data_IF_726043065900
#
_entry.id   IF_726043065900
#
_cell.length_a   1.000
_cell.length_b   1.000
_cell.length_c   1.000
_cell.angle_alpha   90.00
_cell.angle_beta   90.00
_cell.angle_gamma   90.00
#
_symmetry.space_group_name_H-M   'P 1'
#
loop_
_entity.id
_entity.type
_entity.pdbx_description
1 polymer ?
#
# COMPACT_ATOMS: atom_id res chain seq x y z
N UNK A 1 24.29 -5.23 -8.96
CA UNK A 1 25.60 -5.42 -9.59
C UNK A 1 24.97 -4.85 -11.06
N UNK A 2 25.82 -4.42 -12.30
CA UNK A 2 25.68 -2.87 -12.69
C UNK A 2 24.38 -2.93 -13.73
N UNK A 3 23.42 -1.91 -13.19
CA UNK A 3 22.72 -0.74 -14.22
C UNK A 3 23.38 -0.50 -15.56
N UNK A 4 23.63 -1.21 -16.39
CA UNK A 4 23.99 -0.72 -17.63
C UNK A 4 23.12 -0.32 -18.32
N UNK A 5 22.24 -0.32 -18.45
CA UNK A 5 21.35 0.79 -19.03
C UNK A 5 20.39 1.25 -18.01
N UNK A 6 19.95 2.51 -18.36
CA UNK A 6 18.72 3.11 -17.57
C UNK A 6 17.27 3.00 -18.34
N UNK A 7 16.49 3.91 -17.22
CA UNK A 7 15.38 3.46 -18.18
C UNK A 7 15.08 4.24 -19.32
N UNK A 8 15.61 5.20 -19.48
CA UNK A 8 15.37 6.22 -20.63
C UNK A 8 16.56 5.68 -21.82
N UNK A 9 17.55 5.03 -21.62
CA UNK A 9 18.03 4.26 -22.64
C UNK A 9 17.40 2.98 -22.96
N UNK A 10 16.74 2.19 -22.52
CA UNK A 10 16.13 1.45 -22.90
C UNK A 10 14.68 1.82 -23.75
N UNK A 11 14.13 2.90 -23.04
CA UNK A 11 13.07 3.29 -23.85
C UNK A 11 13.97 3.77 -25.36
N UNK A 12 14.57 5.07 -25.25
CA UNK A 12 15.44 5.25 -26.71
C UNK A 12 15.67 4.20 -27.59
N UNK A 13 16.58 3.06 -26.94
CA UNK A 13 16.73 1.33 -27.80
C UNK A 13 15.44 1.34 -28.13
N UNK A 14 14.08 0.79 -27.54
CA UNK A 14 13.07 0.73 -28.05
C UNK A 14 12.72 1.33 -29.07
N UNK A 15 12.54 2.74 -29.21
CA UNK A 15 12.42 3.72 -30.58
C UNK A 15 13.07 3.27 -31.43
N UNK A 16 14.38 3.78 -30.86
CA UNK A 16 15.33 3.30 -32.32
C UNK A 16 14.95 2.41 -33.16
N UNK A 17 14.96 1.09 -32.50
CA UNK A 17 14.81 -0.32 -33.07
C UNK A 17 13.11 -0.85 -33.99
N UNK A 18 12.10 0.08 -33.12
CA UNK A 18 10.89 0.18 -33.56
C UNK A 18 10.97 -0.24 -34.88
N UNK A 19 11.58 0.59 -36.24
CA UNK A 19 11.16 0.29 -37.65
C UNK A 19 12.46 -0.27 -38.34
N UNK A 20 13.26 -1.17 -37.18
CA UNK A 20 14.07 -2.04 -37.85
C UNK A 20 13.83 -3.24 -38.38
N UNK A 21 14.32 -3.22 -39.73
CA UNK A 21 13.95 -4.95 -40.15
C UNK A 21 15.20 -6.10 -39.22
N UNK A 22 14.81 -7.46 -39.49
CA UNK A 22 15.74 -8.47 -39.05
C UNK A 22 16.94 -8.13 -39.09
N UNK A 23 17.81 -7.87 -40.57
CA UNK A 23 19.33 -7.54 -40.57
C UNK A 23 19.56 -6.66 -39.67
N UNK A 24 18.79 -5.30 -40.10
CA UNK A 24 19.58 -4.24 -39.45
C UNK A 24 18.80 -4.00 -37.61
N UNK A 25 18.36 -5.01 -37.07
CA UNK A 25 18.32 -5.60 -35.59
C UNK A 25 19.26 -5.74 -35.11
N UNK A 26 19.68 -6.93 -36.30
CA UNK A 26 20.87 -8.29 -35.67
C UNK A 26 21.95 -6.91 -35.37
N UNK A 27 22.14 -6.53 -36.71
CA UNK A 27 23.50 -5.26 -36.66
C UNK A 27 23.51 -4.22 -35.22
N UNK A 28 22.36 -3.75 -35.49
CA UNK A 28 22.14 -2.86 -34.10
C UNK A 28 22.38 -3.13 -32.93
N UNK A 29 21.57 -4.61 -32.61
CA UNK A 29 21.91 -5.55 -31.52
C UNK A 29 24.09 -5.99 -31.23
N UNK A 30 24.53 -6.22 -32.42
CA UNK A 30 25.91 -6.57 -32.13
C UNK A 30 26.73 -5.13 -31.63
N UNK A 31 25.91 -4.16 -32.63
CA UNK A 31 26.88 -2.93 -31.91
C UNK A 31 26.82 -2.30 -30.89
N UNK A 32 25.75 -2.37 -30.20
CA UNK A 32 25.44 -2.04 -28.88
C UNK A 32 25.45 -2.75 -27.72
N UNK A 33 25.86 -4.51 -28.19
CA UNK A 33 25.77 -5.40 -26.87
C UNK A 33 24.74 -6.02 -26.58
N UNK A 34 23.59 -5.91 -26.96
CA UNK A 34 22.48 -6.26 -27.05
C UNK A 34 22.17 -7.18 -27.31
N UNK A 35 20.87 -8.21 -27.06
CA UNK A 35 20.39 -9.12 -27.44
C UNK A 35 19.15 -9.21 -27.98
N UNK A 36 18.19 -9.53 -29.22
CA UNK A 36 16.53 -9.22 -29.82
C UNK A 36 15.81 -9.47 -28.50
N UNK A 37 16.27 -10.68 -27.63
CA UNK A 37 15.04 -10.56 -26.77
C UNK A 37 14.98 -9.21 -25.79
N UNK A 38 16.51 -9.05 -25.20
CA UNK A 38 16.40 -7.45 -24.03
C UNK A 38 15.32 -6.56 -24.84
N UNK A 39 15.61 -6.14 -26.17
CA UNK A 39 14.86 -5.24 -26.44
C UNK A 39 13.31 -5.53 -26.73
N UNK A 40 13.29 -6.64 -27.27
CA UNK A 40 11.62 -7.04 -26.82
C UNK A 40 10.91 -7.50 -25.70
N UNK A 41 11.68 -7.28 -24.91
CA UNK A 41 11.27 -7.63 -23.11
C UNK A 41 10.78 -6.07 -22.92
N UNK A 42 12.05 -5.15 -23.45
CA UNK A 42 11.61 -3.60 -22.87
C UNK A 42 10.69 -3.26 -23.99
N UNK A 43 10.81 -3.69 -25.03
CA UNK A 43 8.91 -3.05 -25.74
C UNK A 43 7.71 -3.75 -25.23
N UNK A 44 7.77 -4.92 -24.52
CA UNK A 44 6.43 -5.29 -23.75
C UNK A 44 6.37 -4.74 -22.51
N UNK A 45 7.43 -4.38 -21.52
CA UNK A 45 7.61 -3.29 -20.47
C UNK A 45 6.76 -2.05 -21.24
N UNK A 46 7.38 -1.65 -21.57
CA UNK A 46 7.20 -0.36 -21.87
C UNK A 46 5.17 -0.22 -22.40
N UNK A 47 5.10 -1.41 -23.30
CA UNK A 47 3.87 -1.42 -23.55
C UNK A 47 2.86 -1.65 -22.38
N UNK A 48 3.08 -2.56 -21.49
CA UNK A 48 2.27 -3.21 -20.47
C UNK A 48 2.41 -1.94 -18.65
N UNK A 49 3.07 -0.78 -19.43
CA UNK A 49 3.79 0.25 -17.80
C UNK A 49 2.44 0.30 -17.38
N UNK A 50 1.47 1.48 -18.28
CA UNK A 50 -0.14 2.06 -17.72
C UNK A 50 -0.50 0.40 -17.12
N UNK A 51 -0.74 -0.05 -18.05
CA UNK A 51 -1.81 -1.65 -17.39
C UNK A 51 -1.34 -1.80 -16.09
N UNK A 52 -0.21 -2.29 -15.18
CA UNK A 52 0.42 -2.78 -14.62
C UNK A 52 0.28 -1.36 -13.63
N UNK A 53 0.28 -0.17 -13.61
CA UNK A 53 0.31 1.16 -12.78
C UNK A 53 -1.19 1.38 -12.42
N UNK A 54 -2.21 0.85 -13.20
CA UNK A 54 -3.98 1.45 -13.23
C UNK A 54 -4.44 0.06 -12.17
N UNK A 55 -4.06 -0.51 -12.50
CA UNK A 55 -4.48 -2.09 -11.68
C UNK A 55 -3.77 -2.15 -10.09
N UNK A 56 -2.47 -1.35 -9.93
CA UNK A 56 -2.09 -1.63 -9.04
C UNK A 56 -2.98 0.08 -8.01
N UNK A 57 -3.08 0.83 -8.71
CA UNK A 57 -3.28 1.59 -8.27
C UNK A 57 -4.71 1.65 -8.13
N UNK A 58 -5.81 0.84 -8.65
CA UNK A 58 -7.09 0.36 -7.98
C UNK A 58 -7.13 -0.10 -7.02
N UNK A 59 -6.38 -1.47 -6.52
CA UNK A 59 -5.50 -2.31 -5.42
C UNK A 59 -5.93 -1.57 -4.50
N UNK A 60 -4.49 -0.83 -4.06
CA UNK A 60 -4.28 0.19 -3.12
C UNK A 60 -5.55 1.04 -2.83
N UNK A 61 -6.19 1.48 -3.85
CA UNK A 61 -7.94 2.09 -3.38
C UNK A 61 -8.44 1.75 -2.73
N UNK A 62 -8.68 -0.13 -3.02
CA UNK A 62 -9.51 0.05 -2.26
C UNK A 62 -9.42 -0.83 -0.87
N UNK A 63 -8.11 -1.55 -0.59
CA UNK A 63 -7.33 -1.10 0.67
C UNK A 63 -7.35 0.06 1.56
N UNK A 64 -6.92 1.14 1.06
CA UNK A 64 -7.51 1.95 2.00
C UNK A 64 -8.81 2.43 2.21
N UNK A 65 -9.60 2.00 1.16
CA UNK A 65 -11.23 2.08 1.90
C UNK A 65 -11.45 1.24 2.68
N UNK A 66 -11.12 -0.25 2.67
CA UNK A 66 -11.64 -1.27 3.69
C UNK A 66 -11.06 -0.87 4.92
N UNK A 67 -9.30 -0.07 4.84
CA UNK A 67 -8.50 0.00 6.29
C UNK A 67 -9.19 0.91 6.91
N UNK A 68 -10.14 2.67 6.21
CA UNK A 68 -10.38 3.19 6.47
C UNK A 68 -11.51 2.97 7.59
N UNK A 69 -11.98 2.13 6.48
CA UNK A 69 -13.59 1.63 7.26
C UNK A 69 -13.60 1.17 8.49
N UNK A 70 -12.27 -0.22 8.93
CA UNK A 70 -11.75 -0.76 10.23
C UNK A 70 -11.42 0.31 10.61
N UNK A 71 -10.53 1.30 11.05
CA UNK A 71 -10.48 2.67 11.32
C UNK A 71 -11.52 3.14 12.69
N UNK A 72 -12.48 3.12 11.36
CA UNK A 72 -13.70 4.12 12.07
C UNK A 72 -14.76 3.32 13.12
N UNK A 73 -14.26 1.51 12.51
CA UNK A 73 -15.25 0.74 13.87
C UNK A 73 -14.45 0.61 15.01
N UNK A 74 -13.52 0.37 14.60
CA UNK A 74 -12.20 0.48 16.09
C UNK A 74 -12.40 1.58 17.17
N UNK A 75 -12.49 2.82 16.32
CA UNK A 75 -12.68 4.09 16.56
C UNK A 75 -13.83 4.02 17.71
N UNK A 76 -15.27 3.60 17.07
CA UNK A 76 -16.15 3.57 17.89
C UNK A 76 -16.46 2.95 18.46
N UNK A 77 -16.17 2.13 18.69
CA UNK A 77 -16.09 0.65 19.56
C UNK A 77 -14.76 1.35 20.57
N UNK A 78 -13.73 1.83 20.48
CA UNK A 78 -13.10 2.22 21.73
C UNK A 78 -13.70 2.87 22.40
N UNK A 79 -14.33 4.11 22.19
CA UNK A 79 -15.25 4.91 22.33
C UNK A 79 -16.58 4.84 23.30
N UNK A 80 -17.21 3.20 22.97
CA UNK A 80 -18.40 2.94 23.34
C UNK A 80 -17.44 2.13 24.66
N UNK A 81 -16.26 1.72 24.97
CA UNK A 81 -15.61 0.88 25.84
C UNK A 81 -15.00 2.01 26.93
N UNK A 82 -14.78 3.12 26.51
CA UNK A 82 -13.98 4.28 27.03
C UNK A 82 -15.03 5.23 28.05
N UNK A 83 -16.09 5.20 27.37
CA UNK A 83 -17.71 5.63 28.21
C UNK A 83 -17.85 5.13 29.17
N UNK A 84 -18.29 3.06 28.80
CA UNK A 84 -18.46 2.28 30.15
C UNK A 84 -17.43 2.18 31.19
N UNK A 85 -16.26 2.08 30.59
CA UNK A 85 -15.06 2.65 31.50
C UNK A 85 -15.03 3.71 32.45
N UNK A 86 -15.10 5.15 32.04
CA UNK A 86 -15.50 5.75 32.92
C UNK A 86 -16.92 6.19 33.70
N UNK A 87 -18.09 5.18 33.26
CA UNK A 87 -19.25 4.89 33.82
C UNK A 87 -19.18 4.17 35.57
N UNK A 88 -18.06 3.20 35.01
CA UNK A 88 -17.84 1.83 36.15
C UNK A 88 -16.75 2.72 37.05
N UNK A 89 -15.61 3.78 36.47
CA UNK A 89 -14.81 4.65 37.34
C UNK A 89 -15.89 5.65 38.53
N UNK A 90 -16.94 5.88 37.85
CA UNK A 90 -17.40 7.00 38.38
C UNK A 90 -18.21 6.26 39.77
N UNK A 91 -18.65 5.01 39.58
CA UNK A 91 -19.88 4.16 40.20
C UNK A 91 -18.71 3.50 41.26
N UNK A 92 -17.26 3.53 40.83
CA UNK A 92 -16.42 3.17 41.84
C UNK A 92 -16.23 4.58 42.98
N UNK A 93 -16.30 5.96 42.80
CA UNK A 93 -15.63 6.19 43.61
C UNK A 93 -16.63 6.81 44.30
N UNK A 94 -18.40 6.99 43.62
CA UNK A 94 -19.54 7.31 44.19
C UNK A 94 -19.69 6.31 45.65
N UNK A 95 -19.40 4.71 45.08
CA UNK A 95 -19.50 3.69 46.85
C UNK A 95 -18.40 4.11 47.46
N UNK A 96 -17.25 4.31 47.15
CA UNK A 96 -16.22 4.96 48.71
C UNK A 96 -16.50 6.11 48.97
N UNK A 97 -17.21 7.03 48.37
CA UNK A 97 -17.48 8.35 48.72
C UNK A 97 -18.54 8.21 50.06
N UNK A 98 -19.45 7.38 49.39
CA UNK A 98 -20.84 6.40 50.60
C UNK A 98 -20.32 5.68 51.57
N UNK A 99 -19.48 4.85 51.49
CA UNK A 99 -18.94 4.00 52.61
C UNK A 99 -18.00 5.04 53.52
N UNK A 100 -17.51 6.25 53.03
CA UNK A 100 -16.65 7.17 53.97
C UNK A 100 -17.62 8.12 54.37
N UNK A 101 -18.54 8.28 54.38
CA UNK A 101 -19.65 9.71 54.87
C UNK A 101 -20.08 8.47 55.80
N UNK A 102 -20.76 7.22 55.27
CA UNK A 102 -22.55 6.63 56.21
C UNK A 102 -21.58 5.09 56.75
N UNK A 103 -20.50 4.77 56.48
CA UNK A 103 -19.58 3.59 56.77
C UNK A 103 -20.39 2.50 56.05
N UNK A 104 -19.55 1.28 56.47
CA UNK A 104 -20.66 -0.17 55.54
C UNK A 104 -22.18 -0.46 55.93
N UNK A 105 -22.46 -0.06 55.48
CA UNK A 105 -23.83 -0.96 55.68
C UNK A 105 -24.22 -1.79 55.35
N UNK A 106 -23.18 -2.97 55.09
CA UNK A 106 -23.43 -4.49 55.32
C UNK A 106 -22.12 -5.04 56.71
N UNK A 107 -23.13 -5.36 57.49
CA UNK A 107 -22.76 -6.62 58.18
C UNK A 107 -24.38 -6.33 59.05
N UNK A 108 -25.27 -6.93 59.19
CA UNK A 108 -26.37 -8.36 59.82
C UNK A 108 -26.70 -9.10 58.43
#
# INVERSE_FOLDING_TARGET
MSKKWSSEDKFLIVMESFSMNQVELAEYCRKKGLFKEQIEAWKKTCLSANEQEENRTRELATELKEEKKQARQLEKELRHKEKALAEAAALLLLRKKAHAIWGDQEEE
#
